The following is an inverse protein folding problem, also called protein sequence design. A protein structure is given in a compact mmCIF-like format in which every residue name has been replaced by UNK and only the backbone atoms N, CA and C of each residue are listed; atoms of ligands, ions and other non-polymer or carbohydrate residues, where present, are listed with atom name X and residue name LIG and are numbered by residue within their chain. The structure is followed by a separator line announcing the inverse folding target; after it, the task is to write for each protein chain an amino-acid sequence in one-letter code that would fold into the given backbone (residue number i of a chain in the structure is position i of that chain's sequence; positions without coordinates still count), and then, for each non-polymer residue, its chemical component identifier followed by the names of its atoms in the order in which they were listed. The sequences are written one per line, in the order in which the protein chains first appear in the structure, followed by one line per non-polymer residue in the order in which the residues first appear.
data_IF_711746171002
#
_entry.id   IF_711746171002
#
_cell.length_a   1.000
_cell.length_b   1.000
_cell.length_c   1.000
_cell.angle_alpha   90.00
_cell.angle_beta   90.00
_cell.angle_gamma   90.00
#
_symmetry.space_group_name_H-M   'P 1'
#
loop_
_entity.id
_entity.type
_entity.pdbx_description
1 polymer ?
#
# COMPACT_ATOMS: atom_id res chain seq x y z
N UNK A 1 -11.62 10.81 2.55
CA UNK A 1 -12.57 12.03 2.03
C UNK A 1 -14.78 11.19 2.08
N UNK A 2 -15.02 11.79 2.01
CA UNK A 2 -16.55 11.21 1.86
C UNK A 2 -17.05 10.73 1.23
N UNK A 3 -16.72 10.82 -0.26
CA UNK A 3 -17.02 9.75 -1.23
C UNK A 3 -16.35 8.52 -1.04
N UNK A 4 -14.99 8.50 -0.84
CA UNK A 4 -14.35 7.16 -0.53
C UNK A 4 -15.04 5.94 0.78
N UNK A 5 -15.34 6.87 2.23
CA UNK A 5 -16.25 6.37 2.98
C UNK A 5 -17.26 6.23 2.40
N UNK A 6 -18.44 6.52 1.48
CA UNK A 6 -19.71 5.99 1.57
C UNK A 6 -19.52 4.82 0.44
N UNK A 7 -18.44 4.83 -1.17
CA UNK A 7 -18.22 3.80 -1.67
C UNK A 7 -18.04 2.47 -0.92
N UNK A 8 -16.55 2.72 0.18
CA UNK A 8 -16.66 1.62 0.87
C UNK A 8 -17.92 1.40 2.08
N UNK A 9 -18.81 2.12 2.36
CA UNK A 9 -19.72 1.26 2.67
C UNK A 9 -20.96 0.58 2.03
N UNK A 10 -21.01 0.84 0.74
CA UNK A 10 -21.79 0.39 -0.13
C UNK A 10 -21.20 -1.35 -0.19
N UNK A 11 -19.88 -1.31 -0.50
CA UNK A 11 -19.32 -2.75 -0.60
C UNK A 11 -18.92 -3.36 0.55
N UNK A 12 -18.92 -2.61 1.78
CA UNK A 12 -18.00 -3.60 3.00
C UNK A 12 -19.85 -3.91 4.07
N UNK A 13 -19.52 -5.08 4.76
CA UNK A 13 -20.64 -5.33 5.53
C UNK A 13 -21.06 -3.78 6.61
N UNK A 14 -22.43 -3.94 6.90
CA UNK A 14 -22.29 -3.27 8.17
C UNK A 14 -21.62 -3.00 9.29
N UNK A 15 -20.94 -4.02 9.98
CA UNK A 15 -20.15 -4.18 11.03
C UNK A 15 -18.79 -3.91 10.50
N UNK A 16 -18.29 -3.70 9.31
CA UNK A 16 -17.10 -2.95 8.53
C UNK A 16 -16.68 -1.34 8.92
N UNK A 17 -15.40 -1.08 8.82
CA UNK A 17 -14.84 0.34 9.42
C UNK A 17 -14.71 0.81 7.76
N UNK A 18 -15.03 2.00 7.31
CA UNK A 18 -14.26 2.31 5.90
C UNK A 18 -13.77 3.27 6.39
N UNK A 19 -13.36 3.68 7.33
CA UNK A 19 -12.06 4.77 7.98
C UNK A 19 -10.78 4.20 7.82
N UNK A 20 -9.66 4.83 8.48
CA UNK A 20 -8.38 4.66 8.30
C UNK A 20 -7.94 4.35 9.35
N UNK A 21 -8.00 3.13 9.79
CA UNK A 21 -7.60 1.97 8.75
C UNK A 21 -9.11 1.27 8.46
N UNK A 22 -8.93 1.01 7.33
CA UNK A 22 -9.98 0.09 6.62
C UNK A 22 -10.17 -1.15 7.38
N UNK A 23 -11.07 -1.51 7.83
CA UNK A 23 -11.43 -2.60 8.85
C UNK A 23 -12.47 -3.28 7.75
N UNK A 24 -11.95 -5.13 7.23
CA UNK A 24 -12.97 -5.46 6.02
C UNK A 24 -13.66 -6.92 6.72
N UNK A 25 -13.08 -7.09 8.59
CA UNK A 25 -13.41 -8.38 8.58
C UNK A 25 -12.66 -9.06 9.11
N UNK A 26 -12.85 -10.08 9.86
CA UNK A 26 -11.80 -11.62 9.66
C UNK A 26 -12.30 -12.43 9.08
N UNK A 27 -13.61 -12.45 8.91
CA UNK A 27 -13.89 -13.53 7.63
C UNK A 27 -13.83 -12.79 6.45
N UNK A 28 -13.36 -11.87 5.77
CA UNK A 28 -12.98 -11.64 4.81
C UNK A 28 -12.42 -12.22 3.63
N UNK A 29 -13.14 -12.71 2.27
CA UNK A 29 -13.01 -13.29 1.42
C UNK A 29 -12.05 -12.79 0.31
N UNK A 30 -11.01 -13.07 -0.75
CA UNK A 30 -9.93 -12.27 -1.13
C UNK A 30 -11.13 -10.93 -1.94
N UNK A 31 -12.37 -11.34 -2.63
CA UNK A 31 -12.70 -10.39 -3.43
C UNK A 31 -12.95 -9.19 -2.92
N UNK A 32 -13.27 -8.76 -1.16
CA UNK A 32 -13.40 -7.82 -0.50
C UNK A 32 -12.58 -6.99 -0.08
N UNK A 33 -11.02 -7.98 0.09
CA UNK A 33 -10.02 -7.42 -0.60
C UNK A 33 -9.46 -6.25 -1.56
N UNK A 34 -10.10 -7.41 -2.49
CA UNK A 34 -9.95 -6.50 -4.07
C UNK A 34 -10.72 -5.20 -4.05
N UNK A 35 -11.95 -5.15 -3.89
CA UNK A 35 -13.14 -3.58 -3.40
C UNK A 35 -12.63 -3.21 -2.97
N UNK A 36 -12.29 -3.18 -1.76
CA UNK A 36 -11.57 -1.89 -0.60
C UNK A 36 -10.47 -1.38 -1.03
N UNK A 37 -9.67 -2.66 -2.13
CA UNK A 37 -7.95 -1.97 -2.13
C UNK A 37 -8.44 -1.03 -3.60
N UNK A 38 -9.12 -1.63 -4.77
CA UNK A 38 -9.84 -0.77 -5.79
C UNK A 38 -10.10 0.58 -5.39
N UNK A 39 -11.00 0.74 -4.27
CA UNK A 39 -11.59 1.87 -3.95
C UNK A 39 -10.19 3.01 -3.10
N UNK A 40 -9.72 2.39 -2.39
CA UNK A 40 -8.70 3.21 -1.65
C UNK A 40 -7.66 3.50 -2.46
N UNK A 41 -7.44 2.42 -3.47
CA UNK A 41 -5.91 2.95 -4.33
C UNK A 41 -6.74 4.31 -5.49
N UNK A 42 -7.52 4.26 -5.60
CA UNK A 42 -8.39 5.40 -6.84
C UNK A 42 -8.94 6.44 -5.98
N UNK A 43 -8.81 6.56 -4.58
CA UNK A 43 -9.50 7.52 -4.09
C UNK A 43 -8.62 8.96 -4.18
N UNK A 44 -6.99 8.82 -4.35
CA UNK A 44 -6.34 10.10 -4.45
C UNK A 44 -5.81 10.41 -2.83
N UNK A 45 -6.78 9.75 -1.71
CA UNK A 45 -6.80 9.55 -0.52
C UNK A 45 -5.76 9.23 0.36
N UNK A 46 -4.81 8.34 -0.21
CA UNK A 46 -3.66 7.39 0.14
C UNK A 46 -2.37 7.40 -0.74
N UNK A 47 -1.23 7.57 -0.47
CA UNK A 47 -0.10 7.66 -1.37
C UNK A 47 0.52 6.50 -1.39
N UNK A 48 0.42 5.70 -0.43
CA UNK A 48 1.15 4.30 -0.02
C UNK A 48 0.00 3.17 0.64
N UNK A 49 -0.30 1.99 0.69
CA UNK A 49 -1.29 1.14 1.29
C UNK A 49 -0.33 0.15 1.32
N UNK A 50 -0.97 -0.53 3.10
CA UNK A 50 -0.30 -1.14 4.33
C UNK A 50 -1.40 -2.37 4.13
N UNK A 51 -1.50 -3.65 3.59
CA UNK A 51 -2.49 -4.61 3.65
C UNK A 51 -2.31 -5.48 5.12
N UNK A 52 -2.50 -5.60 6.08
CA UNK A 52 -2.89 -6.54 6.82
C UNK A 52 -3.64 -7.83 6.59
N UNK A 53 -2.94 -8.85 6.46
CA UNK A 53 -4.24 -10.21 6.11
C UNK A 53 -3.46 -10.80 6.84
N UNK A 54 -4.80 -11.60 7.39
CA UNK A 54 -4.40 -12.91 9.08
C UNK A 54 -4.99 -13.77 8.07
N UNK A 55 -4.56 -15.20 7.48
CA UNK A 55 -4.38 -15.86 6.64
C UNK A 55 -5.20 -17.15 7.68
N UNK A 56 -6.42 -16.77 8.98
CA UNK A 56 -6.69 -18.16 9.54
C UNK A 56 -8.25 -18.14 9.04
N UNK A 57 -9.16 -17.33 8.36
CA UNK A 57 -9.79 -17.04 7.98
C UNK A 57 -10.12 -18.86 7.03
N UNK A 58 -11.42 -19.79 6.46
CA UNK A 58 -11.25 -20.22 5.65
C UNK A 58 -12.06 -19.93 4.30
N UNK A 59 -12.43 -18.64 4.69
CA UNK A 59 -13.12 -17.67 3.71
C UNK A 59 -11.92 -17.15 2.49
N UNK A 60 -10.88 -17.21 3.37
CA UNK A 60 -9.38 -16.44 2.55
C UNK A 60 -8.47 -17.67 2.00
N UNK A 61 -8.70 -17.59 0.55
CA UNK A 61 -7.92 -18.19 -0.15
C UNK A 61 -6.56 -17.33 0.06
N UNK A 62 -5.39 -17.95 -0.21
CA UNK A 62 -3.44 -17.39 0.02
C UNK A 62 -3.70 -16.56 -1.60
N UNK A 63 -3.96 -17.70 -2.35
CA UNK A 63 -3.48 -18.16 -3.64
C UNK A 63 -4.44 -16.76 -4.44
N UNK A 64 -5.21 -16.41 -3.73
CA UNK A 64 -6.37 -15.75 -4.52
C UNK A 64 -6.15 -14.16 -3.83
N UNK A 65 -5.55 -13.96 -2.65
CA UNK A 65 -4.98 -12.76 -2.09
C UNK A 65 -3.87 -12.30 -2.76
N UNK A 66 -3.09 -13.53 -3.31
CA UNK A 66 -1.53 -13.45 -3.90
C UNK A 66 -1.79 -12.62 -5.33
N UNK A 67 -3.20 -13.16 -6.23
CA UNK A 67 -3.38 -12.46 -7.58
C UNK A 67 -3.85 -11.10 -7.00
N UNK A 68 -4.77 -10.85 -5.60
CA UNK A 68 -5.42 -9.64 -5.51
C UNK A 68 -4.27 -8.61 -5.60
N UNK A 69 -3.50 -8.55 -4.57
CA UNK A 69 -2.22 -7.55 -4.39
C UNK A 69 -1.27 -7.46 -5.35
N UNK A 70 -0.56 -8.17 -5.94
CA UNK A 70 -0.26 -8.46 -7.17
C UNK A 70 -0.81 -7.78 -8.53
N UNK A 71 -2.17 -7.94 -8.70
CA UNK A 71 -2.81 -6.88 -9.60
C UNK A 71 -2.82 -6.12 -9.35
N UNK A 72 -3.43 -5.33 -7.49
CA UNK A 72 -3.50 -4.06 -7.69
C UNK A 72 -2.51 -3.05 -7.64
N UNK A 73 -0.83 -3.93 -7.24
CA UNK A 73 0.38 -3.55 -7.35
C UNK A 73 1.11 -2.77 -8.60
N UNK A 74 0.32 -3.69 -9.91
CA UNK A 74 0.55 -3.19 -11.17
C UNK A 74 -0.38 -2.14 -11.88
N UNK A 75 -1.55 -1.87 -11.32
CA UNK A 75 -2.46 -1.76 -11.70
C UNK A 75 -3.05 -0.16 -11.17
N UNK A 76 -2.44 0.44 -10.42
CA UNK A 76 -2.60 1.71 -9.89
C UNK A 76 -1.25 2.22 -9.59
N UNK A 77 -0.34 1.97 -9.40
CA UNK A 77 0.91 3.01 -9.24
C UNK A 77 1.43 3.32 -8.28
N UNK A 78 0.39 2.76 -6.70
CA UNK A 78 0.85 3.45 -5.69
C UNK A 78 2.07 2.13 -4.88
N UNK A 79 2.58 2.41 -4.05
CA UNK A 79 3.26 1.36 -3.57
C UNK A 79 2.65 0.62 -2.20
N UNK A 80 2.03 -0.97 -2.58
CA UNK A 80 1.50 -1.63 -1.57
C UNK A 80 2.84 -2.66 -0.76
N UNK A 81 2.35 -2.74 0.31
CA UNK A 81 3.12 -3.58 1.26
C UNK A 81 2.08 -4.54 1.90
N UNK A 82 2.39 -5.76 2.23
CA UNK A 82 1.80 -6.48 2.91
C UNK A 82 2.28 -7.35 4.35
N UNK A 83 1.34 -7.34 4.76
CA UNK A 83 1.94 -7.70 6.38
C UNK A 83 0.75 -9.26 6.69
N UNK A 84 1.67 -10.44 6.91
CA UNK A 84 1.17 -11.61 6.75
C UNK A 84 1.52 -11.82 8.14
N UNK A 85 1.19 -11.86 9.09
CA UNK A 85 1.48 -12.64 10.72
C UNK A 85 1.19 -14.31 10.30
N UNK A 86 1.67 -15.03 10.70
CA UNK A 86 1.82 -16.66 11.25
C UNK A 86 2.79 -17.47 10.43
N UNK A 87 2.99 -18.54 10.99
CA UNK A 87 4.05 -19.83 10.60
C UNK A 87 3.92 -19.70 8.64
N UNK A 88 4.24 -20.69 8.58
CA UNK A 88 4.49 -21.34 7.49
C UNK A 88 3.75 -21.52 6.34
N UNK A 89 2.24 -21.48 6.49
CA UNK A 89 1.46 -21.24 5.52
C UNK A 89 1.16 -19.80 4.95
N UNK A 90 1.56 -18.76 5.96
CA UNK A 90 1.72 -17.46 5.77
C UNK A 90 2.98 -17.14 4.84
N UNK A 91 4.06 -17.78 5.29
CA UNK A 91 5.06 -17.36 4.86
C UNK A 91 5.56 -17.90 3.87
N UNK A 92 4.87 -19.42 2.85
CA UNK A 92 4.61 -19.53 1.52
C UNK A 92 3.96 -18.29 1.12
N UNK A 93 2.72 -17.89 1.27
CA UNK A 93 2.28 -16.62 0.35
C UNK A 93 2.66 -15.38 0.00
N UNK A 94 3.76 -15.24 1.54
CA UNK A 94 4.52 -13.75 1.79
C UNK A 94 5.69 -14.11 0.26
N UNK A 95 6.47 -15.30 0.05
CA UNK A 95 7.68 -15.71 -1.03
C UNK A 95 6.62 -16.07 -2.20
N UNK A 96 5.64 -15.58 -2.51
CA UNK A 96 4.21 -15.71 -3.52
C UNK A 96 4.47 -14.29 -3.65
N UNK A 97 3.88 -13.42 -3.15
CA UNK A 97 3.72 -11.83 -2.98
C UNK A 97 5.39 -11.07 -3.60
N UNK A 98 6.23 -11.63 -3.22
CA UNK A 98 7.87 -11.24 -2.97
C UNK A 98 8.34 -11.50 -4.48
N UNK A 99 7.60 -12.80 -5.05
CA UNK A 99 8.41 -12.78 -6.43
C UNK A 99 7.36 -12.41 -7.50
N UNK A 100 6.36 -11.77 -6.87
CA UNK A 100 5.31 -10.57 -8.08
C UNK A 100 5.59 -9.14 -7.42
N UNK A 101 6.58 -8.76 -6.73
CA UNK A 101 7.54 -7.29 -6.50
C UNK A 101 6.28 -6.85 -5.88
N UNK A 102 5.78 -7.51 -4.56
CA UNK A 102 4.97 -6.83 -3.50
C UNK A 102 5.45 -7.41 -2.17
N UNK A 103 6.24 -5.88 -1.26
CA UNK A 103 6.53 -6.28 -0.13
C UNK A 103 5.77 -7.00 0.68
N UNK A 104 6.49 -8.21 1.89
CA UNK A 104 5.62 -9.07 2.33
C UNK A 104 6.10 -8.83 3.94
N UNK A 105 5.83 -8.85 5.21
CA UNK A 105 6.45 -8.53 6.32
C UNK A 105 5.62 -9.48 7.38
N UNK A 106 6.52 -9.89 8.30
CA UNK A 106 5.75 -10.83 9.62
C UNK A 106 4.52 -9.99 10.30
N UNK A 107 5.23 -8.54 10.42
CA UNK A 107 4.62 -7.36 11.93
C UNK A 107 3.82 -6.25 11.13
N UNK A 108 2.87 -5.18 11.50
CA UNK A 108 2.92 -4.38 11.33
C UNK A 108 3.82 -3.07 11.45
N UNK A 109 4.96 -3.58 12.21
CA UNK A 109 6.10 -2.66 12.55
C UNK A 109 6.99 -2.54 11.89
N UNK A 110 7.46 -4.07 11.13
CA UNK A 110 7.67 -4.17 9.59
C UNK A 110 7.61 -3.26 8.43
N UNK A 111 6.42 -4.03 8.27
CA UNK A 111 5.66 -3.15 7.20
C UNK A 111 5.53 -1.39 7.15
N UNK A 112 5.22 -1.08 7.89
CA UNK A 112 5.42 0.43 8.31
C UNK A 112 6.69 1.00 8.16
N UNK A 113 7.94 0.38 8.75
CA UNK A 113 9.41 1.05 8.33
C UNK A 113 9.74 0.79 7.01
N UNK A 114 9.23 -0.33 6.41
CA UNK A 114 9.21 -0.34 5.11
C UNK A 114 8.86 0.77 4.43
N UNK A 115 7.87 1.23 4.56
CA UNK A 115 6.90 2.30 3.74
C UNK A 115 7.58 3.24 4.76
N UNK A 116 8.03 4.15 5.65
CA UNK A 116 8.43 5.22 5.80
C UNK A 116 10.10 5.33 5.47
N UNK A 117 10.67 4.04 5.18
CA UNK A 117 11.75 4.04 4.33
C UNK A 117 12.18 4.93 2.90
N UNK A 118 10.80 4.12 2.60
CA UNK A 118 10.22 4.50 1.11
C UNK A 118 9.94 6.41 0.79
N UNK A 119 9.21 6.40 1.62
CA UNK A 119 8.41 8.46 2.19
C UNK A 119 9.91 8.76 2.44
N UNK A 120 11.12 8.22 3.42
CA UNK A 120 12.40 9.22 3.61
C UNK A 120 13.56 9.33 2.40
N UNK A 121 13.17 8.16 1.65
CA UNK A 121 14.20 8.47 0.50
C UNK A 121 13.59 9.13 -0.79
N UNK A 122 11.86 9.31 -0.69
CA UNK A 122 11.55 10.03 -2.14
C UNK A 122 11.80 11.48 -1.56
N UNK A 123 11.65 11.58 -0.08
CA UNK A 123 11.56 13.33 0.20
C UNK A 123 13.23 13.57 0.00
N UNK A 124 14.14 12.63 0.50
CA UNK A 124 15.42 13.39 0.15
C UNK A 124 16.13 13.38 -1.10
N UNK A 125 15.21 12.64 -2.04
CA UNK A 125 15.93 13.02 -3.29
C UNK A 125 15.03 14.01 -3.95
N UNK A 126 13.92 14.46 -3.21
CA UNK A 126 13.37 15.51 -3.80
C UNK A 126 13.91 16.75 -3.26
N UNK A 127 14.63 17.10 -2.23
CA UNK A 127 15.75 17.91 -1.68
C UNK A 127 17.03 18.10 -2.50
N UNK A 128 17.58 17.25 -3.31
CA UNK A 128 18.89 17.02 -3.18
C UNK A 128 18.21 17.30 -4.95
N UNK A 129 17.40 17.32 -5.65
CA UNK A 129 16.90 17.62 -6.64
C UNK A 129 16.29 19.27 -6.67
N UNK A 130 15.61 19.27 -5.93
CA UNK A 130 15.61 21.26 -5.63
C UNK A 130 17.06 21.82 -5.50
N UNK A 131 17.82 21.69 -4.63
CA UNK A 131 19.21 22.47 -4.61
C UNK A 131 19.29 22.67 -5.97
N UNK A 132 19.79 21.69 -6.84
CA UNK A 132 20.53 21.14 -8.21
C UNK A 132 20.30 22.61 -8.79
N UNK A 133 18.59 22.47 -8.88
CA UNK A 133 17.93 23.34 -9.57
C UNK A 133 17.82 24.68 -9.44
N UNK A 134 18.60 25.01 -8.27
CA UNK A 134 18.81 26.29 -7.26
C UNK A 134 19.93 26.97 -7.32
N UNK A 135 20.87 25.86 -7.56
CA UNK A 135 22.46 26.28 -7.65
C UNK A 135 22.60 26.45 -9.34
N UNK A 136 22.28 25.94 -10.50
CA UNK A 136 21.95 26.16 -12.06
C UNK A 136 21.23 27.20 -12.36
N UNK A 137 20.14 28.00 -11.41
CA UNK A 137 19.51 29.20 -11.87
C UNK A 137 20.51 30.56 -11.50
N UNK A 138 21.12 30.43 -10.35
CA UNK A 138 21.90 31.22 -9.40
C UNK A 138 23.13 31.56 -10.05
N UNK A 139 23.49 30.68 -11.24
CA UNK A 139 24.79 30.89 -11.86
C UNK A 139 24.88 31.35 -13.01
N UNK A 140 23.40 32.19 -13.24
CA UNK A 140 23.83 32.98 -14.50
C UNK A 140 23.32 34.08 -14.19
N UNK A 141 23.84 35.42 -13.32
CA UNK A 141 23.84 36.16 -12.65
C UNK A 141 25.29 36.83 -12.16
N UNK A 142 26.32 36.43 -12.61
CA UNK A 142 27.64 36.77 -12.17
C UNK A 142 28.46 36.99 -13.51
N UNK A 143 29.35 38.24 -13.80
CA UNK A 143 29.85 38.08 -15.24
C UNK A 143 28.88 38.87 -16.29
N UNK A 144 28.49 40.26 -16.12
CA UNK A 144 28.16 41.38 -16.94
C UNK A 144 29.29 42.49 -16.86
N UNK A 145 30.04 42.38 -17.29
CA UNK A 145 30.91 43.72 -17.04
C UNK A 145 30.50 44.95 -18.24
#
# INVERSE_FOLDING_TARGET
PSETIEELRRVLPPAASPLNPVDILGDAPAERYSRALEIVARSGSADMILVIALLQSPALDGSALVKVLAGAARSYGKPIVAVMPGGEYSEKYMAELEKSGVPAFKTPAEGVKALRLLYSFVEGRRRVLARRSAVSRGGLHGWGT
#
